data_IF_313058583573
#
_entry.id   IF_313058583573
#
_cell.length_a   1.000
_cell.length_b   1.000
_cell.length_c   1.000
_cell.angle_alpha   90.00
_cell.angle_beta   90.00
_cell.angle_gamma   90.00
#
_symmetry.space_group_name_H-M   'P 1'
#
loop_
_entity.id
_entity.type
_entity.pdbx_description
1 polymer ?
#
# COMPACT_ATOMS: atom_id res chain seq x y z
N UNK A 1 -6.92 -4.13 -3.09
CA UNK A 1 -6.49 -2.35 -3.41
C UNK A 1 -5.53 -2.43 -4.25
N UNK A 2 -5.21 -1.66 -5.59
CA UNK A 2 -4.55 -1.71 -6.97
C UNK A 2 -3.05 -1.26 -6.25
N UNK A 3 -1.97 -2.56 -7.66
CA UNK A 3 -0.71 -2.90 -7.31
C UNK A 3 -0.28 -1.41 -7.80
N UNK A 4 1.19 -0.90 -7.50
CA UNK A 4 1.86 0.48 -8.34
C UNK A 4 1.94 0.63 -9.75
N UNK A 5 1.82 -0.73 -10.33
CA UNK A 5 1.49 -0.24 -11.87
C UNK A 5 0.20 -0.36 -11.95
N UNK A 6 -1.03 -0.98 -11.54
CA UNK A 6 -1.93 -0.80 -11.86
C UNK A 6 -2.18 0.76 -11.53
N UNK A 7 -1.92 1.68 -10.84
CA UNK A 7 -1.97 2.78 -10.27
C UNK A 7 -1.46 3.65 -11.49
N UNK A 8 -0.43 3.41 -11.99
CA UNK A 8 0.18 4.08 -12.55
C UNK A 8 -0.22 4.37 -13.98
N UNK A 9 -1.04 3.52 -14.57
CA UNK A 9 -2.01 3.25 -15.48
C UNK A 9 -3.23 3.60 -15.32
N UNK A 10 -3.79 4.11 -13.60
CA UNK A 10 -4.79 4.85 -13.57
C UNK A 10 -5.31 6.45 -14.10
N UNK A 11 -6.34 6.20 -14.84
CA UNK A 11 -6.48 7.65 -15.29
C UNK A 11 -7.44 8.40 -14.30
N UNK A 12 -6.98 9.84 -13.86
CA UNK A 12 -7.32 10.55 -13.19
C UNK A 12 -9.39 10.11 -13.05
N UNK A 13 -9.71 9.88 -13.53
CA UNK A 13 -11.23 9.47 -13.79
C UNK A 13 -11.52 8.45 -13.40
N UNK A 14 -10.91 7.62 -13.35
CA UNK A 14 -10.97 5.92 -12.78
C UNK A 14 -10.59 5.95 -11.42
N UNK A 15 -9.53 6.99 -11.03
CA UNK A 15 -9.20 7.41 -9.30
C UNK A 15 -10.39 8.10 -9.11
N UNK A 16 -10.93 9.53 -9.60
CA UNK A 16 -12.19 9.59 -9.04
C UNK A 16 -13.07 8.97 -8.82
N UNK A 17 -13.74 8.01 -9.80
CA UNK A 17 -14.48 6.91 -9.32
C UNK A 17 -14.24 5.50 -8.14
N UNK A 18 -12.74 5.23 -8.12
CA UNK A 18 -12.72 4.73 -7.13
C UNK A 18 -12.19 5.50 -5.77
N UNK A 19 -12.30 6.64 -5.55
CA UNK A 19 -12.51 7.98 -4.25
C UNK A 19 -13.75 7.43 -4.05
N UNK A 20 -14.52 7.64 -4.69
CA UNK A 20 -16.30 7.33 -4.92
C UNK A 20 -16.79 6.26 -4.15
N UNK A 21 -16.37 5.29 -5.09
CA UNK A 21 -16.84 4.02 -4.75
C UNK A 21 -16.12 4.12 -2.83
N UNK A 22 -15.11 4.08 -2.54
CA UNK A 22 -14.61 3.92 -1.40
C UNK A 22 -15.41 5.11 -0.07
N UNK A 23 -15.57 6.11 -0.47
CA UNK A 23 -16.33 6.94 0.57
C UNK A 23 -17.72 6.62 0.85
N UNK A 24 -17.91 5.95 -0.26
CA UNK A 24 -19.59 5.19 -0.02
C UNK A 24 -19.53 3.78 0.64
N UNK A 25 -18.36 3.31 0.80
CA UNK A 25 -18.33 1.89 1.34
C UNK A 25 -17.80 2.07 2.54
N UNK A 26 -16.74 3.04 2.90
CA UNK A 26 -16.64 3.41 4.35
C UNK A 26 -17.31 4.32 5.36
N UNK A 27 -18.32 4.73 4.61
CA UNK A 27 -18.63 6.07 4.93
C UNK A 27 -18.19 7.47 5.32
N UNK A 28 -17.08 7.30 4.81
CA UNK A 28 -16.47 8.55 4.90
C UNK A 28 -16.72 9.53 4.12
N UNK A 29 -15.43 10.93 4.24
CA UNK A 29 -15.68 12.20 3.89
C UNK A 29 -14.45 12.11 2.72
N UNK A 30 -14.93 12.47 1.90
CA UNK A 30 -13.58 12.33 0.33
C UNK A 30 -12.40 12.18 1.04
N UNK A 31 -11.97 13.66 1.43
CA UNK A 31 -11.04 13.83 2.14
C UNK A 31 -10.57 13.15 2.79
N UNK A 32 -11.12 11.92 3.72
CA UNK A 32 -10.56 10.84 4.33
C UNK A 32 -10.51 9.86 3.44
N UNK A 33 -11.05 9.61 2.21
CA UNK A 33 -10.68 8.96 1.14
C UNK A 33 -9.49 9.00 0.07
N UNK A 34 -9.18 10.69 0.10
CA UNK A 34 -7.69 10.58 -0.31
C UNK A 34 -6.91 10.68 0.67
N UNK A 35 -7.05 10.89 1.96
CA UNK A 35 -5.85 10.69 2.84
C UNK A 35 -5.41 8.86 2.38
N UNK A 36 -6.70 7.93 2.88
CA UNK A 36 -6.01 6.63 2.90
C UNK A 36 -5.71 6.68 1.55
N UNK A 37 -6.05 6.77 0.38
CA UNK A 37 -5.75 6.56 -0.66
C UNK A 37 -4.03 7.36 -0.87
N UNK A 38 -3.15 8.02 -0.56
CA UNK A 38 -1.96 8.37 0.16
C UNK A 38 -1.88 7.71 0.83
N UNK A 39 -2.17 7.47 1.79
CA UNK A 39 -1.37 5.72 2.70
C UNK A 39 -1.07 4.69 2.33
N UNK A 40 -2.05 4.06 1.49
CA UNK A 40 -1.44 3.23 0.33
C UNK A 40 -0.84 3.33 -0.58
N UNK A 41 -0.34 4.27 -1.66
CA UNK A 41 0.39 5.00 -2.44
C UNK A 41 2.00 4.92 -1.73
N UNK A 42 2.11 5.04 -0.59
CA UNK A 42 3.09 5.29 0.43
C UNK A 42 3.52 3.61 0.58
N UNK A 43 2.94 2.42 1.41
CA UNK A 43 2.98 1.71 1.85
C UNK A 43 3.39 0.80 0.46
N UNK A 44 3.12 0.97 -1.00
CA UNK A 44 3.00 0.22 -1.84
C UNK A 44 4.36 0.83 -2.33
N UNK A 45 4.92 1.92 -2.07
CA UNK A 45 6.18 2.52 -2.65
C UNK A 45 7.26 1.88 -1.86
N UNK A 46 6.69 1.73 0.13
CA UNK A 46 7.72 1.24 0.91
C UNK A 46 7.94 -0.26 0.28
N UNK A 47 6.70 -1.43 0.03
CA UNK A 47 6.71 -2.80 -0.20
C UNK A 47 8.40 -2.46 -1.83
N UNK A 48 7.80 -1.36 -2.64
CA UNK A 48 8.59 -1.74 -3.70
C UNK A 48 10.48 -1.67 -3.30
N UNK A 49 10.15 -0.65 -2.00
CA UNK A 49 11.56 -0.31 -1.67
C UNK A 49 12.66 -1.41 -1.02
N UNK A 50 11.95 -2.00 -0.20
CA UNK A 50 12.03 -2.95 1.14
C UNK A 50 12.38 -4.35 -0.26
N UNK A 51 11.93 -4.76 -1.50
CA UNK A 51 12.13 -5.83 -2.12
C UNK A 51 13.59 -5.47 -3.10
N UNK A 52 13.42 -3.93 -3.37
CA UNK A 52 14.87 -3.46 -4.03
C UNK A 52 15.97 -4.00 -3.26
N UNK A 53 15.78 -3.72 -1.65
CA UNK A 53 16.93 -3.84 -0.95
C UNK A 53 17.29 -5.53 -0.82
N UNK A 54 16.51 -6.36 -0.43
CA UNK A 54 15.88 -7.44 -0.29
C UNK A 54 17.25 -8.41 -1.97
N UNK A 55 16.50 -7.77 -2.90
CA UNK A 55 17.04 -8.43 -3.67
C UNK A 55 18.48 -7.89 -4.60
N UNK A 56 19.04 -6.86 -3.57
CA UNK A 56 20.11 -5.75 -3.35
C UNK A 56 21.52 -6.65 -2.38
N UNK A 57 20.85 -6.59 -1.62
CA UNK A 57 21.83 -7.64 -0.34
C UNK A 57 21.39 -9.06 -0.15
N UNK A 58 20.80 -9.89 -1.17
CA UNK A 58 20.41 -11.51 -1.13
C UNK A 58 19.74 -11.54 0.07
N UNK A 59 19.38 -10.89 0.85
CA UNK A 59 18.48 -11.34 1.97
C UNK A 59 17.12 -11.93 1.32
N UNK A 60 17.30 -13.23 1.23
CA UNK A 60 16.15 -13.89 1.37
C UNK A 60 14.96 -14.12 2.98
N UNK A 61 13.94 -13.55 2.37
CA UNK A 61 12.97 -13.44 3.56
C UNK A 61 12.66 -14.94 4.11
N UNK A 62 13.86 -15.85 3.86
CA UNK A 62 13.39 -17.15 4.79
C UNK A 62 14.06 -17.06 5.88
N UNK A 63 14.54 -15.99 6.71
CA UNK A 63 14.14 -15.73 8.22
C UNK A 63 13.03 -15.21 8.04
N UNK A 64 12.45 -16.06 9.00
CA UNK A 64 10.97 -15.95 9.89
C UNK A 64 11.72 -15.05 10.90
N UNK A 65 10.82 -14.04 10.74
CA UNK A 65 11.42 -13.04 12.70
C UNK A 65 10.26 -13.89 13.65
N UNK A 66 11.11 -15.18 14.11
CA UNK A 66 10.47 -15.43 15.28
C UNK A 66 10.15 -14.81 16.81
N UNK A 67 8.84 -14.09 16.35
CA UNK A 67 8.24 -13.17 17.39
C UNK A 67 7.87 -13.58 18.58
N UNK A 68 8.19 -14.85 18.89
CA UNK A 68 8.33 -15.36 20.36
C UNK A 68 8.82 -15.34 21.09
N UNK A 69 9.73 -13.98 21.01
CA UNK A 69 10.90 -13.34 22.22
C UNK A 69 10.24 -12.14 23.09
N UNK A 70 9.34 -11.81 23.00
CA UNK A 70 8.81 -10.68 23.65
C UNK A 70 8.06 -11.25 24.89
N UNK A 71 8.47 -11.28 25.57
CA UNK A 71 8.37 -11.47 27.17
C UNK A 71 7.75 -9.93 27.68
N UNK A 72 6.61 -9.42 28.04
CA UNK A 72 5.93 -8.23 28.77
C UNK A 72 6.27 -8.68 29.80
#
# INVERSE_FOLDING_TARGET
>A
MPTLEERAAESQAQLKKRLKARTKEFGVTNDFAEYIEMMEKYLLTLERRVKRLENRHNFHSDDELDLDGVEI
#
